data_IF_448638005904
#
_entry.id   IF_448638005904
#
_cell.length_a   1.000
_cell.length_b   1.000
_cell.length_c   1.000
_cell.angle_alpha   90.00
_cell.angle_beta   90.00
_cell.angle_gamma   90.00
#
_symmetry.space_group_name_H-M   'P 1'
#
loop_
_entity.id
_entity.type
_entity.pdbx_description
1 polymer ?
#
# COMPACT_ATOMS: atom_id res chain seq x y z
N UNK A 1 53.87 11.87 -18.30
CA UNK A 1 53.94 12.46 -16.86
C UNK A 1 52.54 12.42 -15.79
N UNK A 2 53.20 12.30 -14.67
CA UNK A 2 52.19 11.78 -13.68
C UNK A 2 51.75 13.21 -13.50
N UNK A 3 49.99 12.98 -13.10
CA UNK A 3 49.30 14.18 -12.49
C UNK A 3 49.04 13.95 -10.81
N UNK A 4 50.15 14.15 -10.01
CA UNK A 4 50.19 14.33 -8.96
C UNK A 4 49.66 15.69 -8.27
N UNK A 5 47.98 15.54 -7.87
CA UNK A 5 47.88 17.18 -7.10
C UNK A 5 46.11 16.91 -6.07
N UNK A 6 46.56 15.95 -5.57
CA UNK A 6 45.58 15.61 -4.04
C UNK A 6 45.37 16.69 -3.47
N UNK A 7 44.56 17.70 -3.58
CA UNK A 7 44.61 18.68 -2.39
C UNK A 7 44.34 18.43 -0.95
N UNK A 8 45.12 18.33 -0.12
CA UNK A 8 45.08 17.56 0.78
C UNK A 8 43.76 18.39 2.29
N UNK A 9 42.81 19.21 1.80
CA UNK A 9 42.31 20.40 2.58
C UNK A 9 40.80 19.58 2.63
N UNK A 10 40.29 18.64 1.39
CA UNK A 10 39.08 17.74 1.31
C UNK A 10 39.15 16.05 2.09
N UNK A 11 40.27 16.02 2.66
CA UNK A 11 40.04 14.74 3.49
C UNK A 11 39.67 14.77 4.70
N UNK A 12 37.87 13.90 4.59
CA UNK A 12 37.27 13.49 5.96
C UNK A 12 35.77 14.83 5.55
N UNK A 13 35.31 14.86 4.84
CA UNK A 13 33.95 14.39 5.06
C UNK A 13 33.08 13.16 4.94
N UNK A 14 33.31 12.15 6.05
CA UNK A 14 32.55 10.85 5.81
C UNK A 14 31.43 11.46 5.80
N UNK A 15 30.74 10.92 4.40
CA UNK A 15 29.78 11.09 3.98
C UNK A 15 28.76 10.10 5.14
N UNK A 16 28.46 9.97 6.14
CA UNK A 16 27.85 8.70 6.66
C UNK A 16 27.02 7.67 5.59
N UNK A 17 27.32 6.90 5.37
CA UNK A 17 26.95 6.01 4.65
C UNK A 17 25.71 5.56 5.22
N UNK A 18 24.68 6.18 4.53
CA UNK A 18 22.99 6.40 5.18
C UNK A 18 22.60 5.04 4.77
N UNK A 19 22.60 3.98 5.57
CA UNK A 19 21.61 2.87 5.55
C UNK A 19 20.41 3.57 4.24
N UNK A 20 20.72 2.84 3.00
CA UNK A 20 19.36 3.27 1.98
C UNK A 20 18.19 2.30 2.38
N UNK A 21 17.70 2.48 3.25
CA UNK A 21 15.97 1.68 3.66
C UNK A 21 15.78 1.98 2.30
N UNK A 22 15.74 0.55 1.45
CA UNK A 22 14.89 0.71 -0.24
C UNK A 22 13.46 1.23 0.04
N UNK A 23 12.73 2.09 -0.01
CA UNK A 23 11.76 1.56 0.38
C UNK A 23 10.61 1.91 -1.33
N UNK A 24 11.70 1.27 -2.43
CA UNK A 24 11.07 1.83 -3.59
C UNK A 24 9.65 0.53 -4.05
N UNK A 25 9.09 0.57 -4.89
CA UNK A 25 8.07 -0.15 -5.24
C UNK A 25 8.27 -1.26 -5.92
N UNK A 26 8.11 -2.69 -5.19
CA UNK A 26 8.71 -3.78 -5.39
C UNK A 26 7.80 -4.29 -6.84
N UNK A 27 6.94 -4.21 -7.11
CA UNK A 27 6.19 -4.72 -8.22
C UNK A 27 5.47 -3.88 -9.32
N UNK A 28 4.45 -4.07 -10.38
CA UNK A 28 4.03 -3.24 -11.40
C UNK A 28 3.21 -3.96 -12.03
N UNK A 29 1.67 -3.94 -12.59
CA UNK A 29 1.26 -2.55 -12.19
C UNK A 29 0.51 -2.68 -10.89
N UNK A 30 0.47 -1.91 -10.36
CA UNK A 30 0.13 -1.06 -9.14
C UNK A 30 -1.99 -0.92 -9.07
N UNK A 31 -2.18 -0.61 -10.28
CA UNK A 31 -3.81 -0.62 -10.30
C UNK A 31 -4.95 -1.51 -10.14
N UNK A 32 -5.46 -1.28 -9.63
CA UNK A 32 -6.60 -2.53 -8.92
C UNK A 32 -7.55 -2.89 -10.32
N UNK A 33 -7.79 -2.08 -11.06
CA UNK A 33 -8.22 -2.40 -12.78
C UNK A 33 -7.31 -3.38 -13.03
N UNK A 34 -6.19 -3.16 -13.41
CA UNK A 34 -4.84 -3.76 -14.40
C UNK A 34 -4.85 -4.90 -13.35
N UNK A 35 -5.43 -5.92 -12.32
CA UNK A 35 -5.32 -7.08 -12.04
C UNK A 35 -5.89 -7.97 -12.23
N UNK A 36 -5.28 -9.09 -12.71
CA UNK A 36 -5.61 -10.30 -12.92
C UNK A 36 -6.11 -11.23 -11.83
N UNK A 37 -6.77 -12.38 -11.73
CA UNK A 37 -7.33 -13.04 -10.83
C UNK A 37 -6.17 -13.73 -9.91
N UNK A 38 -4.92 -14.19 -10.42
CA UNK A 38 -4.06 -14.65 -9.70
C UNK A 38 -2.58 -13.89 -9.96
N UNK A 39 -2.41 -13.61 -9.05
CA UNK A 39 -1.26 -12.89 -8.23
C UNK A 39 -0.17 -13.27 -7.74
N UNK A 40 0.93 -13.58 -8.22
CA UNK A 40 1.62 -14.50 -7.73
C UNK A 40 2.55 -13.66 -6.57
N UNK A 41 3.03 -12.30 -6.67
CA UNK A 41 3.48 -11.57 -6.05
C UNK A 41 2.89 -11.30 -4.52
N UNK A 42 1.69 -11.29 -4.79
CA UNK A 42 0.77 -11.53 -3.14
C UNK A 42 0.49 -12.54 -2.53
N UNK A 43 1.21 -13.50 -2.69
CA UNK A 43 1.27 -14.76 -1.97
C UNK A 43 2.18 -14.60 -0.48
N UNK A 44 1.33 -14.86 0.39
CA UNK A 44 2.31 -14.83 1.96
C UNK A 44 2.55 -13.19 1.93
N UNK A 45 2.25 -12.03 1.33
CA UNK A 45 2.39 -10.79 1.16
C UNK A 45 1.66 -10.07 2.49
N UNK A 46 1.78 -8.84 3.19
CA UNK A 46 1.24 -7.73 3.55
C UNK A 46 0.84 -7.06 2.06
N UNK A 47 -0.86 -6.56 2.14
CA UNK A 47 -1.42 -6.36 1.00
C UNK A 47 -1.50 -4.79 1.28
N UNK A 48 -0.98 -3.78 0.82
CA UNK A 48 -1.63 -2.36 1.03
C UNK A 48 -2.79 -1.92 0.25
N UNK A 49 -3.55 -1.97 0.47
CA UNK A 49 -4.82 -1.07 -0.42
C UNK A 49 -5.25 0.03 -0.07
N UNK A 50 -4.77 1.09 -0.86
CA UNK A 50 -4.55 2.67 -0.82
C UNK A 50 -5.52 3.30 -1.94
N UNK A 51 -6.23 4.06 -1.24
CA UNK A 51 -6.75 5.35 -2.31
C UNK A 51 -5.99 6.09 -3.12
N UNK A 52 -6.41 6.76 -4.02
CA UNK A 52 -5.22 7.43 -5.23
C UNK A 52 -4.66 8.70 -4.31
N UNK A 53 -5.15 8.98 -3.96
CA UNK A 53 -4.97 10.60 -3.28
C UNK A 53 -4.25 10.52 -1.55
N UNK A 54 -4.16 8.95 -1.32
CA UNK A 54 -3.31 9.24 0.16
C UNK A 54 -2.05 9.03 -0.33
N UNK A 55 -1.28 8.57 -1.71
CA UNK A 55 0.20 9.01 -2.58
C UNK A 55 0.26 9.71 -2.30
N UNK A 56 -0.51 11.15 -2.55
CA UNK A 56 0.09 12.06 -2.21
C UNK A 56 -0.05 13.00 -1.39
N UNK A 57 -1.32 12.52 -0.32
CA UNK A 57 -1.67 13.28 0.72
C UNK A 57 -0.47 12.95 1.62
N UNK A 58 0.07 11.74 1.87
CA UNK A 58 0.75 11.06 3.42
C UNK A 58 2.04 11.70 3.01
N UNK A 59 2.70 12.08 4.05
CA UNK A 59 3.93 12.51 4.16
C UNK A 59 4.91 10.71 4.18
N UNK A 60 6.12 10.98 3.77
CA UNK A 60 7.07 9.64 3.17
C UNK A 60 5.92 8.50 3.07
N UNK A 61 5.24 8.72 1.90
CA UNK A 61 4.21 7.65 1.87
C UNK A 61 4.80 6.39 1.81
N UNK A 62 6.20 6.07 0.60
CA UNK A 62 6.52 4.56 1.26
C UNK A 62 7.33 4.55 1.74
N UNK A 63 8.13 5.02 2.94
CA UNK A 63 8.53 4.89 4.35
C UNK A 63 7.72 4.49 5.45
N UNK A 64 6.17 5.06 5.52
CA UNK A 64 5.61 5.18 6.34
C UNK A 64 4.44 3.71 6.51
N UNK A 65 3.91 3.35 4.84
CA UNK A 65 2.93 2.84 4.03
C UNK A 65 3.29 1.54 3.22
N UNK A 66 4.05 1.62 2.28
CA UNK A 66 4.15 0.96 1.11
C UNK A 66 5.63 -0.25 2.12
N UNK A 67 6.37 0.27 2.85
CA UNK A 67 7.85 -0.54 3.60
C UNK A 67 6.83 -1.97 3.95
N UNK A 68 7.93 -3.18 3.17
CA UNK A 68 7.63 -4.39 3.52
C UNK A 68 6.21 -5.04 3.04
N UNK A 69 5.18 -3.97 2.10
CA UNK A 69 4.26 -4.71 1.83
C UNK A 69 3.91 -4.44 0.10
N UNK A 70 2.84 -4.90 -0.38
CA UNK A 70 2.54 -4.75 -2.03
C UNK A 70 1.62 -4.01 -1.97
N UNK A 71 1.27 -3.21 -2.71
CA UNK A 71 0.59 -2.15 -2.87
C UNK A 71 -0.27 -1.94 -4.32
N UNK A 72 -1.54 -1.92 -3.62
CA UNK A 72 -2.66 -1.71 -5.01
C UNK A 72 -3.48 -0.68 -4.59
N UNK A 73 -3.82 0.28 -5.70
CA UNK A 73 -4.40 1.95 -5.65
C UNK A 73 -5.81 1.77 -6.50
N UNK A 74 -6.36 2.63 -5.76
CA UNK A 74 -7.59 3.37 -6.58
C UNK A 74 -8.70 3.86 -6.19
N UNK A 75 -9.38 4.45 -6.68
CA UNK A 75 -10.55 5.37 -6.24
C UNK A 75 -11.86 4.54 -6.35
N UNK A 76 -12.41 4.36 -5.12
CA UNK A 76 -14.10 3.99 -5.13
C UNK A 76 -15.11 4.69 -5.58
N UNK A 77 -14.87 5.98 -5.94
CA UNK A 77 -15.68 6.82 -6.22
C UNK A 77 -15.43 6.95 -7.35
N UNK A 78 -14.53 6.93 -7.89
CA UNK A 78 -14.15 6.90 -9.62
C UNK A 78 -14.49 5.70 -10.08
N UNK A 79 -14.45 4.88 -9.86
CA UNK A 79 -14.33 3.06 -9.72
C UNK A 79 -15.85 2.85 -9.86
N UNK A 80 -15.86 1.40 -9.64
CA UNK A 80 -17.21 0.90 -9.71
C UNK A 80 -16.91 -0.02 -8.46
N UNK A 81 -17.67 0.04 -7.39
CA UNK A 81 -17.22 -0.23 -6.33
C UNK A 81 -17.50 -1.84 -6.11
N UNK A 82 -18.87 -2.83 -7.27
CA UNK A 82 -19.26 -3.90 -7.31
C UNK A 82 -17.87 -4.37 -7.65
N UNK A 83 -17.51 -3.90 -9.32
CA UNK A 83 -16.11 -4.22 -9.80
C UNK A 83 -15.63 -4.83 -8.89
N UNK A 84 -14.74 -3.44 -8.04
CA UNK A 84 -13.98 -4.07 -7.16
C UNK A 84 -14.64 -5.07 -5.96
N UNK A 85 -15.07 -5.25 -5.74
CA UNK A 85 -15.69 -6.46 -4.42
C UNK A 85 -15.56 -7.65 -5.54
N UNK A 86 -15.70 -8.09 -6.43
CA UNK A 86 -15.84 -9.10 -7.60
C UNK A 86 -14.50 -9.57 -7.80
N UNK A 87 -13.57 -8.47 -7.97
CA UNK A 87 -11.76 -8.38 -8.32
C UNK A 87 -10.93 -8.94 -7.30
N UNK A 88 -11.37 -8.51 -5.67
CA UNK A 88 -10.80 -8.34 -4.56
C UNK A 88 -11.14 -10.05 -4.33
N UNK A 89 -12.60 -10.28 -4.35
CA UNK A 89 -13.17 -11.81 -3.88
C UNK A 89 -12.54 -12.50 -5.06
N UNK A 90 -12.13 -12.83 -5.92
CA UNK A 90 -11.31 -13.21 -7.02
C UNK A 90 -9.90 -13.48 -6.36
N UNK A 91 -9.42 -12.53 -6.16
CA UNK A 91 -7.80 -12.35 -5.89
C UNK A 91 -7.78 -12.68 -4.14
N UNK A 92 -8.58 -13.08 -3.66
CA UNK A 92 -8.67 -13.66 -1.61
C UNK A 92 -8.59 -14.93 -2.14
N UNK A 93 -9.62 -15.31 -2.74
CA UNK A 93 -9.95 -16.80 -2.96
C UNK A 93 -8.61 -17.42 -3.42
N UNK A 94 -8.42 -16.87 -5.04
CA UNK A 94 -6.91 -17.42 -5.69
C UNK A 94 -5.86 -17.79 -4.96
N UNK A 95 -5.37 -16.58 -4.16
CA UNK A 95 -3.85 -15.95 -3.62
C UNK A 95 -4.13 -15.57 -2.26
N UNK A 96 -3.34 -16.34 -1.51
CA UNK A 96 -3.18 -16.46 0.00
C UNK A 96 -2.35 -15.14 0.22
N UNK A 97 -3.10 -14.05 0.59
CA UNK A 97 -2.52 -12.73 1.09
C UNK A 97 -2.47 -13.04 2.95
N UNK A 98 -1.31 -12.30 3.46
CA UNK A 98 -1.16 -12.69 4.86
C UNK A 98 -1.87 -11.89 5.28
N UNK A 99 -2.38 -10.22 4.97
CA UNK A 99 -2.95 -9.23 5.87
C UNK A 99 -3.11 -8.51 4.54
N UNK A 100 -4.41 -7.37 5.29
CA UNK A 100 -4.84 -6.67 4.57
C UNK A 100 -4.79 -5.03 5.09
N UNK A 101 -4.26 -3.77 5.08
CA UNK A 101 -4.41 -2.55 5.21
C UNK A 101 -4.73 -1.58 4.22
N UNK A 102 -6.38 -1.07 4.73
CA UNK A 102 -6.78 -0.32 3.85
C UNK A 102 -6.15 1.14 4.10
N UNK A 103 -5.56 1.87 3.21
CA UNK A 103 -5.34 3.10 3.99
C UNK A 103 -6.46 4.32 3.07
N UNK A 104 -6.98 4.74 4.12
CA UNK A 104 -7.67 5.83 3.15
C UNK A 104 -7.94 7.21 3.92
N UNK A 105 -8.01 8.18 3.16
CA UNK A 105 -8.86 9.28 3.66
C UNK A 105 -10.19 9.56 4.62
N UNK A 106 -10.19 10.41 5.40
CA UNK A 106 -11.54 10.78 6.63
C UNK A 106 -13.07 10.73 5.76
N UNK A 107 -12.85 11.60 4.20
CA UNK A 107 -13.47 11.82 3.31
C UNK A 107 -14.25 10.77 2.69
N UNK A 108 -15.77 11.22 2.83
CA UNK A 108 -16.92 10.16 2.81
C UNK A 108 -15.96 8.84 1.14
N UNK A 109 -15.70 9.54 0.55
CA UNK A 109 -15.43 9.16 -1.14
C UNK A 109 -14.37 8.01 -1.04
N UNK A 110 -13.50 8.47 -0.13
CA UNK A 110 -12.81 7.01 0.50
C UNK A 110 -13.07 6.06 1.49
N UNK A 111 -14.34 5.95 2.43
CA UNK A 111 -15.24 5.13 2.78
C UNK A 111 -15.91 3.80 2.26
N UNK A 112 -15.61 3.70 1.09
CA UNK A 112 -16.03 3.00 0.11
C UNK A 112 -15.04 1.62 0.24
N UNK A 113 -13.82 1.90 0.45
CA UNK A 113 -13.07 0.57 -0.13
C UNK A 113 -12.43 -0.12 1.53
N UNK A 114 -12.85 0.40 2.59
CA UNK A 114 -12.81 -0.46 3.56
C UNK A 114 -14.24 -1.46 3.09
N UNK A 115 -15.00 -0.97 3.10
CA UNK A 115 -16.52 -1.96 2.80
C UNK A 115 -15.96 -2.79 1.82
N UNK A 116 -16.16 -2.46 0.60
CA UNK A 116 -15.38 -3.32 -0.61
C UNK A 116 -14.60 -4.22 -0.19
N UNK A 117 -13.30 -4.12 0.81
CA UNK A 117 -12.33 -5.21 1.46
C UNK A 117 -12.94 -5.90 1.88
N UNK A 118 -13.69 -5.58 3.04
CA UNK A 118 -14.72 -6.13 4.17
C UNK A 118 -15.14 -7.14 3.36
N UNK A 119 -16.03 -6.88 2.12
CA UNK A 119 -17.33 -7.97 1.91
C UNK A 119 -16.35 -8.96 0.85
N UNK A 120 -15.41 -8.38 0.04
CA UNK A 120 -14.53 -9.14 -0.48
C UNK A 120 -13.98 -10.29 0.06
N UNK A 121 -13.31 -10.27 1.14
CA UNK A 121 -13.12 -11.21 2.66
C UNK A 121 -13.92 -11.78 2.83
N UNK A 122 -15.00 -11.80 3.24
CA UNK A 122 -15.94 -12.42 3.69
C UNK A 122 -16.76 -13.84 2.41
N UNK A 123 -16.84 -12.55 1.22
CA UNK A 123 -17.57 -13.44 -0.16
C UNK A 123 -15.93 -14.35 -0.04
N UNK A 124 -14.99 -14.40 0.22
CA UNK A 124 -13.74 -15.46 -0.37
C UNK A 124 -13.65 -16.83 0.58
N UNK A 125 -14.32 -16.22 2.10
CA UNK A 125 -14.06 -17.44 2.54
C UNK A 125 -13.04 -17.22 3.35
N UNK A 126 -11.68 -16.19 3.03
CA UNK A 126 -10.63 -17.05 3.68
C UNK A 126 -10.98 -15.91 4.96
N UNK A 127 -10.15 -16.55 5.93
CA UNK A 127 -9.69 -15.57 7.23
C UNK A 127 -8.54 -15.06 6.89
N UNK A 128 -8.61 -13.64 6.31
CA UNK A 128 -7.54 -12.41 6.46
C UNK A 128 -8.09 -11.46 7.31
N UNK A 129 -6.81 -10.80 8.12
CA UNK A 129 -6.64 -9.66 9.29
C UNK A 129 -7.35 -8.68 8.37
N UNK A 130 -7.73 -7.68 8.32
CA UNK A 130 -8.26 -6.31 7.92
C UNK A 130 -7.88 -5.33 8.69
N UNK A 131 -6.99 -3.92 8.55
CA UNK A 131 -6.79 -2.79 9.34
C UNK A 131 -7.04 -1.23 8.43
N UNK A 132 -7.91 -0.57 9.22
CA UNK A 132 -7.87 0.52 8.42
C UNK A 132 -7.28 1.32 9.16
N UNK A 133 -6.71 2.42 8.52
CA UNK A 133 -5.64 3.86 8.69
C UNK A 133 -6.46 4.70 7.43
N UNK A 134 -6.56 5.71 8.92
CA UNK A 134 -7.55 6.87 8.23
C UNK A 134 -6.35 7.96 8.05
N UNK A 135 -6.44 8.88 6.86
CA UNK A 135 -5.63 10.17 7.03
C UNK A 135 -6.48 11.68 6.87
N UNK A 136 -6.10 12.32 7.44
CA UNK A 136 -6.84 13.64 7.44
C UNK A 136 -6.81 14.24 5.81
N UNK A 137 -7.21 15.62 5.64
CA UNK A 137 -7.44 16.42 4.79
C UNK A 137 -5.83 16.44 4.07
N UNK A 138 -5.20 16.44 5.03
CA UNK A 138 -3.71 17.07 5.33
C UNK A 138 -2.59 16.12 4.91
N UNK A 139 -2.94 14.40 4.90
CA UNK A 139 -2.28 13.23 4.97
C UNK A 139 -1.90 12.78 6.73
N UNK A 140 -2.54 13.47 7.73
CA UNK A 140 -2.09 13.21 9.01
C UNK A 140 -2.56 11.53 9.16
N UNK A 141 -2.15 11.26 10.42
CA UNK A 141 -2.99 9.59 10.74
C UNK A 141 -3.90 10.29 11.60
N UNK A 142 -5.30 9.80 11.58
CA UNK A 142 -6.02 10.37 12.54
C UNK A 142 -6.76 9.29 13.26
N UNK A 143 -6.98 8.06 12.76
CA UNK A 143 -6.71 6.73 13.62
C UNK A 143 -6.34 5.17 12.93
N UNK A 144 -6.14 3.96 13.44
CA UNK A 144 -5.49 2.65 13.24
C UNK A 144 -6.80 1.87 13.98
N UNK A 145 -7.47 0.91 12.69
CA UNK A 145 -8.14 -0.18 13.90
C UNK A 145 -8.20 -1.43 12.60
N UNK A 146 -8.30 -2.52 13.58
CA UNK A 146 -8.76 -3.29 12.78
C UNK A 146 -10.51 -3.28 12.31
N UNK A 147 -10.82 -4.21 11.61
CA UNK A 147 -12.56 -4.00 11.05
C UNK A 147 -12.42 -5.89 10.69
N UNK A 148 -13.23 -5.86 11.73
CA UNK A 148 -14.31 -6.90 12.14
C UNK A 148 -15.11 -7.45 11.13
N UNK A 149 -14.56 -8.81 10.15
CA UNK A 149 -15.32 -9.84 9.05
C UNK A 149 -16.15 -10.02 9.78
N UNK A 150 -17.72 -9.51 10.15
CA UNK A 150 -18.72 -9.96 10.60
C UNK A 150 -19.71 -11.13 9.32
N UNK A 151 -19.79 -12.40 10.01
CA UNK A 151 -20.57 -13.38 8.62
C UNK A 151 -22.14 -13.22 8.86
#
# INVERSE_FOLDING_TARGET
>A
MKFESECPSCSSLEVPAREQEDYRLSHWPIQIKLMGSVIPFLNDADLLVAADCTGFAAQNFHKNFLKDKKVLIGCPKLDDATYYVDKFTEIFGNTTVKSVQCLRMVVPCCGGMTMILREAIKRSGKNILLTETTLDVKGDVLSEKEIEITG
#
